data_IF_175522855286
#
_entry.id   IF_175522855286
#
_cell.length_a   1.000
_cell.length_b   1.000
_cell.length_c   1.000
_cell.angle_alpha   90.00
_cell.angle_beta   90.00
_cell.angle_gamma   90.00
#
_symmetry.space_group_name_H-M   'P 1'
#
loop_
_entity.id
_entity.type
_entity.pdbx_description
1 polymer ?
#
# COMPACT_ATOMS: atom_id res chain seq x y z
N UNK A 1 -4.20 7.72 -11.44
CA UNK A 1 -3.58 7.26 -10.56
C UNK A 1 -4.41 6.09 -9.90
N UNK A 2 -5.53 6.20 -9.76
CA UNK A 2 -6.34 5.19 -9.04
C UNK A 2 -6.48 3.83 -10.34
N UNK A 3 -6.01 2.44 -9.70
CA UNK A 3 -5.74 1.71 -10.87
C UNK A 3 -7.02 0.56 -10.26
N UNK A 4 -7.68 0.25 -8.84
CA UNK A 4 -8.19 -0.55 -8.51
C UNK A 4 -9.28 0.45 -7.57
N UNK A 5 -10.27 0.33 -7.43
CA UNK A 5 -10.97 0.43 -6.17
C UNK A 5 -12.28 -0.76 -5.66
N UNK A 6 -12.49 -0.80 -4.50
CA UNK A 6 -13.57 -1.65 -4.07
C UNK A 6 -14.23 -1.26 -2.99
N UNK A 7 -14.95 -1.67 -2.69
CA UNK A 7 -15.56 -1.10 -0.93
C UNK A 7 -14.32 -1.28 0.20
N UNK A 8 -13.98 -1.95 0.50
CA UNK A 8 -12.43 -2.31 1.23
C UNK A 8 -11.54 -1.38 0.51
N UNK A 9 -10.54 -1.53 -0.36
CA UNK A 9 -9.55 -0.71 -0.61
C UNK A 9 -9.34 0.16 -1.65
N UNK A 10 -8.31 0.41 -1.99
CA UNK A 10 -7.79 1.25 -3.30
C UNK A 10 -6.23 0.84 -3.55
N UNK A 11 -6.22 0.48 -5.01
CA UNK A 11 -4.78 0.16 -5.14
C UNK A 11 -4.52 1.50 -6.24
N UNK A 12 -3.29 2.22 -6.14
CA UNK A 12 -2.74 3.68 -7.49
C UNK A 12 -1.44 3.15 -7.40
N UNK A 13 -1.01 4.11 -8.05
CA UNK A 13 -0.13 4.68 -8.74
C UNK A 13 0.11 5.51 -8.44
N UNK A 14 1.37 5.60 -7.12
CA UNK A 14 1.40 7.03 -6.55
C UNK A 14 2.64 7.97 -7.57
N UNK A 15 2.05 8.93 -7.61
CA UNK A 15 3.31 10.02 -8.25
C UNK A 15 4.41 10.39 -7.97
N UNK A 16 5.89 10.41 -8.45
CA UNK A 16 6.49 11.10 -7.90
C UNK A 16 6.10 12.52 -7.04
N UNK A 17 6.88 13.22 -6.21
CA UNK A 17 6.44 14.71 -5.58
C UNK A 17 5.32 14.15 -4.49
N UNK A 18 4.49 13.38 -4.69
CA UNK A 18 2.94 12.93 -3.28
C UNK A 18 3.42 12.77 -2.24
N UNK A 19 2.86 12.97 -1.07
CA UNK A 19 3.72 12.65 0.09
C UNK A 19 2.38 11.23 0.25
N UNK A 20 2.89 10.11 0.73
CA UNK A 20 1.73 8.92 0.84
C UNK A 20 1.43 8.70 1.70
N UNK A 21 1.54 9.99 2.87
CA UNK A 21 0.98 9.90 4.50
C UNK A 21 0.16 10.81 4.03
N UNK A 22 0.15 12.28 3.31
CA UNK A 22 -0.87 13.10 3.67
C UNK A 22 -1.27 13.38 2.41
N UNK A 23 -0.57 13.28 1.23
CA UNK A 23 -0.82 14.17 -0.39
C UNK A 23 -1.71 12.88 -0.99
N UNK A 24 -1.60 11.70 -0.76
CA UNK A 24 -2.32 10.78 -1.30
C UNK A 24 -3.90 10.46 -0.67
N UNK A 25 -3.87 10.48 0.74
CA UNK A 25 -4.98 10.43 1.43
C UNK A 25 -5.83 11.85 1.29
N UNK A 26 -5.01 12.99 0.78
CA UNK A 26 -6.13 14.06 0.62
C UNK A 26 -6.23 14.21 -0.87
N UNK A 27 -5.82 13.78 -1.98
CA UNK A 27 -6.22 13.43 -3.41
C UNK A 27 -7.03 12.54 -3.23
N UNK A 28 -7.13 11.16 -2.31
CA UNK A 28 -8.31 10.48 -2.56
C UNK A 28 -9.61 11.01 -2.10
N UNK A 29 -9.68 11.98 -0.86
CA UNK A 29 -10.31 12.58 -0.09
C UNK A 29 -11.45 13.27 -1.29
N UNK A 30 -10.54 14.10 -2.06
CA UNK A 30 -11.01 15.28 -3.27
C UNK A 30 -11.63 14.71 -4.04
N UNK A 31 -10.91 13.23 -4.45
CA UNK A 31 -11.31 12.50 -6.05
C UNK A 31 -13.04 12.10 -5.14
N UNK A 32 -13.07 11.40 -4.07
CA UNK A 32 -14.15 11.07 -3.69
C UNK A 32 -15.62 11.99 -3.34
N UNK A 33 -14.81 13.36 -3.17
CA UNK A 33 -15.79 14.61 -2.75
C UNK A 33 -16.11 14.29 -1.43
N UNK A 34 -15.38 13.41 -0.76
CA UNK A 34 -15.54 13.20 0.85
C UNK A 34 -14.52 13.86 1.83
N UNK A 35 -14.05 14.77 2.47
CA UNK A 35 -13.18 15.29 2.83
C UNK A 35 -13.08 14.47 4.16
N UNK A 36 -13.95 14.07 4.81
CA UNK A 36 -13.72 13.38 6.02
C UNK A 36 -13.91 11.75 5.72
N UNK A 37 -13.23 11.19 4.55
CA UNK A 37 -13.16 9.35 4.33
C UNK A 37 -12.33 8.92 5.03
N UNK A 38 -12.61 7.72 5.67
CA UNK A 38 -11.18 7.09 6.04
C UNK A 38 -10.25 7.06 4.86
N UNK A 39 -9.39 6.54 5.07
CA UNK A 39 -7.79 6.32 4.27
C UNK A 39 -6.97 6.03 5.41
N UNK A 40 -6.86 4.34 5.16
CA UNK A 40 -5.84 3.80 6.27
C UNK A 40 -4.79 3.59 4.96
N UNK A 41 -3.54 3.98 5.72
CA UNK A 41 -2.35 4.18 5.03
C UNK A 41 -1.18 2.84 5.40
N UNK A 42 -1.11 2.30 4.75
CA UNK A 42 -1.09 0.63 5.34
C UNK A 42 0.63 0.71 5.38
N UNK A 43 1.22 1.28 3.76
CA UNK A 43 2.62 1.32 3.78
C UNK A 43 3.11 2.97 3.51
N UNK A 44 4.33 3.29 2.87
CA UNK A 44 4.37 3.66 2.46
C UNK A 44 5.77 4.29 1.44
N UNK A 45 5.51 4.85 0.32
CA UNK A 45 6.76 4.90 0.06
C UNK A 45 7.51 6.71 0.18
N UNK A 46 8.44 6.97 0.09
CA UNK A 46 8.77 8.30 -0.09
C UNK A 46 8.45 9.33 -1.21
N UNK A 47 8.53 10.58 -0.63
CA UNK A 47 7.87 11.50 -1.46
C UNK A 47 8.13 11.26 -2.90
N UNK A 48 9.30 11.48 -3.10
CA UNK A 48 10.11 11.69 -4.34
C UNK A 48 9.69 10.32 -5.23
N UNK A 49 9.60 9.08 -4.67
CA UNK A 49 9.43 7.91 -5.54
C UNK A 49 8.09 7.26 -5.96
N UNK A 50 7.80 7.11 -6.96
CA UNK A 50 6.92 6.47 -7.63
C UNK A 50 6.35 5.42 -7.16
N UNK A 51 5.09 4.62 -7.55
CA UNK A 51 5.31 3.19 -7.34
C UNK A 51 3.78 2.91 -6.78
N UNK A 52 3.38 1.85 -6.95
CA UNK A 52 2.04 1.10 -6.63
C UNK A 52 1.98 0.98 -5.21
N UNK A 53 0.47 1.72 -4.67
CA UNK A 53 0.26 1.59 -3.17
C UNK A 53 -0.95 0.78 -3.01
N UNK A 54 -1.23 0.66 -2.32
CA UNK A 54 -2.73 0.31 -1.57
C UNK A 54 -3.11 0.97 -0.36
N UNK A 55 -4.57 1.50 -0.15
CA UNK A 55 -4.82 2.09 1.23
C UNK A 55 -5.87 1.50 1.01
N UNK A 56 -6.25 1.63 2.81
CA UNK A 56 -7.68 0.82 3.27
C UNK A 56 -9.00 1.79 3.21
N UNK A 57 -10.01 1.84 2.33
CA UNK A 57 -10.80 2.09 3.07
C UNK A 57 -11.88 2.01 4.04
N UNK A 58 -11.28 1.30 5.07
CA UNK A 58 -12.06 1.13 6.31
C UNK A 58 -11.25 0.30 7.36
N UNK A 59 -11.50 0.73 8.44
CA UNK A 59 -10.34 0.57 9.82
C UNK A 59 -10.63 -1.11 9.86
N UNK A 60 -11.27 -2.01 9.35
CA UNK A 60 -11.09 -3.46 8.94
C UNK A 60 -10.03 -3.91 7.89
N UNK A 61 -10.30 -3.15 6.74
CA UNK A 61 -9.90 -3.56 5.64
C UNK A 61 -8.08 -3.55 6.21
N UNK A 62 -8.00 -2.07 6.78
CA UNK A 62 -6.50 -1.50 7.11
C UNK A 62 -5.76 -2.67 8.34
N UNK A 63 -6.53 -2.85 9.27
CA UNK A 63 -5.90 -4.25 10.24
C UNK A 63 -5.52 -5.49 9.24
N UNK A 64 -6.52 -5.61 8.84
CA UNK A 64 -5.87 -7.10 7.34
C UNK A 64 -4.97 -6.79 6.59
N UNK A 65 -4.94 -5.60 6.10
CA UNK A 65 -3.81 -5.06 5.01
C UNK A 65 -2.56 -5.04 5.41
N UNK A 66 -2.87 -4.38 6.90
CA UNK A 66 -1.40 -4.27 7.72
C UNK A 66 -0.73 -5.75 8.02
N UNK A 67 -1.46 -6.60 8.36
CA UNK A 67 -1.28 -7.77 8.38
C UNK A 67 -0.18 -8.71 7.67
N UNK A 68 -1.02 -8.25 6.37
CA UNK A 68 -0.49 -9.30 4.85
C UNK A 68 0.86 -8.28 4.57
N UNK A 69 0.91 -6.99 4.82
CA UNK A 69 1.89 -6.15 4.32
C UNK A 69 3.40 -7.05 5.18
N UNK A 70 3.11 -6.88 6.45
CA UNK A 70 3.93 -7.57 7.40
C UNK A 70 4.65 -8.68 7.44
N UNK A 71 3.62 -9.45 7.27
CA UNK A 71 4.26 -10.84 6.68
C UNK A 71 4.83 -11.18 5.34
N UNK A 72 4.09 -10.05 4.17
CA UNK A 72 5.16 -10.24 2.63
C UNK A 72 6.73 -9.35 3.11
N UNK A 73 7.35 -8.77 4.31
CA UNK A 73 8.26 -7.71 4.31
C UNK A 73 9.05 -9.29 5.40
N UNK A 74 8.31 -10.15 6.02
CA UNK A 74 8.63 -11.15 6.43
C UNK A 74 9.54 -11.89 5.73
N UNK A 75 8.93 -12.20 4.78
CA UNK A 75 9.37 -12.78 3.68
C UNK A 75 10.10 -12.59 2.24
N UNK A 76 10.33 -11.71 2.54
CA UNK A 76 10.89 -10.47 1.09
C UNK A 76 12.19 -9.65 2.02
N UNK A 77 13.12 -10.29 1.90
CA UNK A 77 14.04 -10.33 3.16
C UNK A 77 14.62 -8.82 1.92
N UNK A 78 15.56 -7.37 2.23
CA UNK A 78 15.62 -7.10 1.66
C UNK A 78 17.55 -7.31 1.38
N UNK A 79 17.96 -7.54 0.14
CA UNK A 79 19.49 -7.79 0.27
C UNK A 79 19.99 -7.03 -1.04
N UNK A 80 20.92 -6.03 -0.62
CA UNK A 80 21.53 -5.31 -1.63
C UNK A 80 20.72 -4.57 -2.22
N UNK A 81 19.78 -4.19 -1.56
CA UNK A 81 18.58 -3.26 -2.50
C UNK A 81 17.45 -4.35 -3.50
N UNK A 82 17.90 -5.37 -3.42
CA UNK A 82 16.72 -6.47 -3.91
C UNK A 82 16.01 -7.24 -3.21
N UNK A 83 14.74 -7.05 -3.24
CA UNK A 83 13.96 -7.95 -2.46
C UNK A 83 13.50 -9.59 -3.13
N UNK A 84 13.84 -10.12 -2.15
CA UNK A 84 14.22 -11.55 -2.42
C UNK A 84 13.22 -12.94 -1.54
N UNK A 85 12.55 -13.79 -1.64
CA UNK A 85 11.96 -14.32 -0.78
C UNK A 85 12.98 -14.80 0.23
N UNK A 86 12.62 -15.16 1.44
CA UNK A 86 13.19 -15.45 2.61
C UNK A 86 13.92 -17.06 1.87
N UNK A 87 14.90 -17.49 2.48
CA UNK A 87 15.46 -18.70 1.98
C UNK A 87 14.40 -19.99 2.48
N UNK A 88 13.78 -19.45 3.62
CA UNK A 88 12.93 -20.41 4.06
C UNK A 88 10.93 -20.71 3.77
N UNK A 89 10.76 -19.48 2.79
CA UNK A 89 9.99 -18.89 2.73
C UNK A 89 9.03 -20.32 1.80
N UNK A 90 8.09 -20.73 2.13
CA UNK A 90 7.68 -21.72 1.93
C UNK A 90 6.32 -21.32 0.49
N UNK A 91 5.41 -19.99 0.59
CA UNK A 91 5.14 -19.65 -0.51
C UNK A 91 5.33 -18.57 -0.26
N UNK A 92 5.89 -18.18 -1.50
CA UNK A 92 5.88 -16.55 -1.42
C UNK A 92 4.39 -15.80 -1.10
N UNK A 93 4.37 -15.11 -0.68
CA UNK A 93 3.02 -14.76 -0.14
C UNK A 93 2.46 -13.84 -1.50
N UNK A 94 1.70 -13.37 -1.16
CA UNK A 94 0.82 -12.60 -2.15
C UNK A 94 1.53 -11.93 -3.17
N UNK A 95 2.83 -11.68 -3.55
CA UNK A 95 3.27 -11.30 -4.41
C UNK A 95 3.54 -12.43 -5.19
N UNK A 96 3.51 -13.32 -4.89
CA UNK A 96 4.37 -14.75 -5.88
C UNK A 96 2.84 -14.96 -6.66
N UNK A 97 2.82 -15.25 -8.02
CA UNK A 97 1.98 -15.67 -8.45
C UNK A 97 2.03 -16.33 -9.26
#
# INVERSE_FOLDING_TARGET
>A
MILYEDAALVVLDKPAGLSSEEGVPAALRKHWGRPDAYVGVIHRLDTGVSGLMVYAKTPQAAAALSRQVAQSQQYYAVQDGRAEPAADAPDAPPFRK
#
